data_IF_785843549996
#
_entry.id   IF_785843549996
#
_cell.length_a   1.000
_cell.length_b   1.000
_cell.length_c   1.000
_cell.angle_alpha   90.00
_cell.angle_beta   90.00
_cell.angle_gamma   90.00
#
_symmetry.space_group_name_H-M   'P 1'
#
loop_
_entity.id
_entity.type
_entity.pdbx_description
1 polymer ?
#
# COMPACT_ATOMS: atom_id res chain seq x y z
N UNK A 1 35.70 -2.95 14.13
CA UNK A 1 34.94 -1.44 13.21
C UNK A 1 33.98 -1.83 12.56
N UNK A 2 33.87 -3.81 11.77
CA UNK A 2 32.46 -3.93 10.81
C UNK A 2 31.33 -4.29 11.42
N UNK A 3 31.85 -4.42 12.53
CA UNK A 3 30.56 -4.82 14.10
C UNK A 3 29.49 -3.78 13.87
N UNK A 4 29.92 -2.41 14.50
CA UNK A 4 29.49 -1.32 14.45
C UNK A 4 28.55 -0.95 12.82
N UNK A 5 28.91 -0.74 11.79
CA UNK A 5 28.50 -0.39 10.65
C UNK A 5 27.37 -1.16 9.96
N UNK A 6 27.44 -2.51 10.45
CA UNK A 6 26.27 -3.62 10.64
C UNK A 6 25.25 -3.78 11.23
N UNK A 7 25.55 -3.04 12.71
CA UNK A 7 24.53 -2.64 13.50
C UNK A 7 23.49 -1.14 13.05
N UNK A 8 24.54 -0.70 12.33
CA UNK A 8 23.74 0.40 12.29
C UNK A 8 23.08 0.54 10.92
N UNK A 9 23.43 0.04 9.78
CA UNK A 9 22.54 -0.60 8.42
C UNK A 9 21.08 -1.23 8.77
N UNK A 10 21.36 -2.48 10.25
CA UNK A 10 20.51 -3.23 10.72
C UNK A 10 19.49 -2.29 11.17
N UNK A 11 19.86 -1.07 12.01
CA UNK A 11 18.51 0.03 12.80
C UNK A 11 18.25 0.72 11.72
N UNK A 12 19.04 1.42 10.56
CA UNK A 12 18.20 1.83 9.53
C UNK A 12 17.20 0.95 8.46
N UNK A 13 17.07 -0.18 8.18
CA UNK A 13 16.17 -0.50 7.62
C UNK A 13 15.13 -1.02 8.79
N UNK A 14 15.46 -1.65 9.74
CA UNK A 14 14.48 -1.78 10.59
C UNK A 14 13.42 -0.05 10.85
N UNK A 15 14.28 0.94 10.62
CA UNK A 15 13.51 2.09 10.42
C UNK A 15 12.91 2.31 9.29
N UNK A 16 13.74 1.96 8.64
CA UNK A 16 12.24 1.51 7.18
C UNK A 16 11.54 0.86 6.93
N UNK A 17 11.39 -0.29 7.26
CA UNK A 17 10.16 -1.26 7.60
C UNK A 17 9.05 -0.71 9.06
N UNK A 18 9.81 -0.27 9.68
CA UNK A 18 9.35 1.38 10.04
C UNK A 18 7.64 1.60 9.43
N UNK A 19 7.54 2.00 7.99
CA UNK A 19 6.31 2.84 7.27
C UNK A 19 5.65 1.83 6.77
N UNK A 20 5.60 0.79 6.79
CA UNK A 20 4.64 -0.20 6.27
C UNK A 20 3.50 -0.08 7.34
N UNK A 21 2.37 0.74 6.45
CA UNK A 21 0.74 0.80 7.17
C UNK A 21 0.51 -0.69 8.24
N UNK A 22 -0.12 -0.11 9.13
CA UNK A 22 -0.17 -1.59 10.12
C UNK A 22 -1.01 -2.78 9.82
N UNK A 23 -0.82 -3.42 10.48
CA UNK A 23 -1.45 -4.31 9.90
C UNK A 23 -3.29 -4.52 9.85
N UNK A 24 -4.06 -3.58 10.92
CA UNK A 24 -5.65 -2.95 10.99
C UNK A 24 -5.89 -2.33 9.89
N UNK A 25 -4.63 -1.52 9.79
CA UNK A 25 -4.74 -0.68 8.46
C UNK A 25 -5.08 -1.02 7.34
N UNK A 26 -4.31 -2.23 7.60
CA UNK A 26 -4.23 -3.19 5.32
C UNK A 26 -5.67 -3.44 5.48
N UNK A 27 -6.01 -4.58 6.92
CA UNK A 27 -7.57 -5.31 6.85
C UNK A 27 -8.51 -4.10 7.01
N UNK A 28 -8.60 -3.46 7.28
CA UNK A 28 -9.36 -2.15 7.28
C UNK A 28 -9.50 -1.82 5.77
N UNK A 29 -8.98 -1.77 5.03
CA UNK A 29 -8.45 -1.62 4.19
C UNK A 29 -8.94 -2.43 2.86
N UNK A 30 -8.85 -3.98 2.73
CA UNK A 30 -9.02 -5.00 2.29
C UNK A 30 -10.51 -5.59 2.25
N UNK A 31 -11.21 -4.96 3.65
CA UNK A 31 -12.67 -5.00 3.74
C UNK A 31 -13.03 -3.93 3.41
N UNK A 32 -12.96 -2.97 3.53
CA UNK A 32 -13.72 -1.47 2.79
C UNK A 32 -13.77 -1.80 1.02
N UNK A 33 -12.81 -2.00 -0.15
CA UNK A 33 -12.52 -2.93 -1.24
C UNK A 33 -13.65 -3.68 -1.12
N UNK A 34 -13.62 -5.08 -0.56
CA UNK A 34 -14.59 -6.14 -0.79
C UNK A 34 -15.90 -5.71 -0.63
N UNK A 35 -16.20 -4.74 0.73
CA UNK A 35 -17.51 -4.05 0.32
C UNK A 35 -18.01 -2.97 -0.55
N UNK A 36 -17.33 -2.07 -0.90
CA UNK A 36 -17.12 -1.38 -2.47
C UNK A 36 -17.93 -2.46 -3.49
N UNK A 37 -16.73 -3.34 -3.78
CA UNK A 37 -17.42 -4.36 -4.43
C UNK A 37 -18.61 -5.29 -4.18
N UNK A 38 -18.50 -5.22 -3.56
CA UNK A 38 -20.31 -6.32 -3.16
C UNK A 38 -21.42 -5.07 -3.02
N UNK A 39 -21.38 -4.04 -2.35
CA UNK A 39 -22.44 -3.00 -2.56
C UNK A 39 -22.57 -2.77 -4.32
N UNK A 40 -21.51 -2.63 -5.43
CA UNK A 40 -21.52 -2.51 -6.70
C UNK A 40 -22.17 -3.26 -7.52
N UNK A 41 -22.08 -4.96 -6.58
CA UNK A 41 -22.04 -5.84 -7.47
C UNK A 41 -20.87 -6.59 -8.53
N UNK A 42 -20.41 -5.91 -8.73
CA UNK A 42 -19.39 -5.89 -9.96
C UNK A 42 -17.51 -5.25 -9.81
N UNK A 43 -17.20 -6.01 -10.50
CA UNK A 43 -15.42 -5.54 -10.10
C UNK A 43 -14.42 -6.64 -9.77
N UNK A 44 -12.99 -6.18 -10.44
CA UNK A 44 -12.08 -7.14 -10.73
C UNK A 44 -11.44 -7.29 -9.55
N UNK A 45 -11.92 -8.14 -8.56
CA UNK A 45 -11.87 -8.14 -6.65
C UNK A 45 -9.73 -8.22 -6.85
N UNK A 46 -9.54 -9.49 -7.30
CA UNK A 46 -8.16 -10.51 -7.31
C UNK A 46 -7.23 -9.55 -8.17
N UNK A 47 -7.50 -8.50 -8.95
CA UNK A 47 -6.31 -7.63 -9.64
C UNK A 47 -6.18 -6.25 -8.86
N UNK A 48 -7.70 -5.95 -7.76
CA UNK A 48 -7.54 -4.50 -7.09
C UNK A 48 -6.59 -5.02 -5.14
N UNK A 49 -7.26 -6.83 -5.29
CA UNK A 49 -6.44 -7.23 -3.68
C UNK A 49 -5.00 -7.41 -4.00
N UNK A 50 -4.38 -7.56 -4.97
CA UNK A 50 -2.90 -7.76 -5.45
C UNK A 50 -2.05 -6.79 -5.37
N UNK A 51 -2.55 -5.43 -5.32
CA UNK A 51 -2.36 -4.19 -5.91
C UNK A 51 -2.58 -3.28 -4.39
N UNK A 52 -3.56 -3.74 -3.57
CA UNK A 52 -3.87 -3.00 -2.68
C UNK A 52 -2.52 -2.46 -1.49
N UNK A 53 -1.55 -2.96 -0.91
CA UNK A 53 -0.68 -2.94 0.01
C UNK A 53 0.31 -2.18 -0.77
N UNK A 54 0.89 -1.99 -1.64
CA UNK A 54 1.81 -1.40 -2.62
C UNK A 54 1.33 0.00 -2.79
N UNK A 55 -0.20 0.11 -3.26
CA UNK A 55 -0.53 1.36 -3.48
C UNK A 55 -0.60 1.88 -1.84
N UNK A 56 -1.11 1.34 -0.89
CA UNK A 56 -1.42 2.48 0.34
C UNK A 56 0.39 2.72 1.14
N UNK A 57 1.09 1.71 0.57
CA UNK A 57 2.59 2.31 0.83
C UNK A 57 3.02 3.23 0.19
N UNK A 58 2.94 3.28 -1.39
CA UNK A 58 3.32 4.04 -2.30
C UNK A 58 2.19 5.37 -2.08
N UNK A 59 1.01 5.53 -1.68
CA UNK A 59 0.42 7.14 -1.35
C UNK A 59 0.58 7.59 0.20
N UNK A 60 1.04 6.87 1.04
CA UNK A 60 0.93 7.23 1.91
C UNK A 60 2.65 7.65 2.64
N UNK A 61 3.44 6.49 2.43
CA UNK A 61 5.14 6.91 2.79
C UNK A 61 5.92 7.15 2.02
N UNK A 62 5.38 7.01 0.34
CA UNK A 62 6.88 7.37 -0.58
C UNK A 62 6.80 8.05 -1.53
N UNK A 63 5.50 8.48 -2.46
CA UNK A 63 4.82 9.75 -3.21
C UNK A 63 4.75 10.93 -2.65
N UNK A 64 5.43 11.71 -3.02
CA UNK A 64 5.68 13.57 -2.86
C UNK A 64 4.30 14.21 -3.53
N UNK A 65 4.50 15.16 -3.09
CA UNK A 65 3.38 16.07 -3.78
C UNK A 65 3.28 16.71 -5.03
N UNK A 66 5.04 16.12 -5.43
CA UNK A 66 4.62 16.44 -7.37
C UNK A 66 4.92 15.49 -8.13
N UNK A 67 4.87 14.19 -7.24
CA UNK A 67 4.83 13.00 -8.15
C UNK A 67 3.48 12.92 -8.73
N UNK A 68 3.83 11.97 -9.61
CA UNK A 68 2.58 11.38 -10.76
C UNK A 68 2.16 10.02 -10.81
N UNK A 69 1.55 9.66 -10.29
CA UNK A 69 1.42 8.17 -10.51
C UNK A 69 0.84 8.11 -11.75
N UNK A 70 0.77 6.63 -12.15
CA UNK A 70 -0.19 5.93 -13.02
C UNK A 70 0.01 4.46 -12.91
N UNK A 71 -1.66 4.56 -12.51
CA UNK A 71 -1.54 2.44 -12.89
C UNK A 71 -2.27 2.33 -14.32
N UNK A 72 -1.13 1.81 -14.67
CA UNK A 72 -1.71 0.80 -15.96
C UNK A 72 -2.49 -0.43 -16.09
N UNK A 73 -2.22 -0.92 -14.59
CA UNK A 73 -3.27 -1.97 -14.83
C UNK A 73 -4.73 -1.33 -13.90
N UNK A 74 -5.35 -0.43 -15.32
CA UNK A 74 -6.45 0.08 -14.76
C UNK A 74 -7.86 -0.25 -14.19
N UNK A 75 -8.03 -2.26 -14.63
CA UNK A 75 -9.00 -3.02 -13.75
C UNK A 75 -8.48 -2.89 -12.26
N UNK A 76 -7.75 -2.87 -11.55
CA UNK A 76 -7.63 -2.96 -10.50
C UNK A 76 -7.62 -0.81 -9.96
N UNK A 77 -8.56 -0.34 -10.68
CA UNK A 77 -8.63 1.54 -9.68
C UNK A 77 -9.05 1.21 -8.45
N UNK A 78 -10.35 0.43 -8.24
CA UNK A 78 -10.63 0.17 -6.44
C UNK A 78 -9.99 -0.08 -5.78
N UNK A 79 -8.56 -0.19 -6.08
CA UNK A 79 -7.32 -0.10 -4.88
C UNK A 79 -6.99 1.19 -5.07
N UNK A 80 -7.04 2.12 -5.90
CA UNK A 80 -6.34 3.37 -5.44
C UNK A 80 -7.48 4.03 -4.42
N UNK A 81 -9.02 3.88 -5.22
CA UNK A 81 -9.84 4.71 -4.40
C UNK A 81 -10.10 4.01 -2.94
N UNK A 82 -9.76 3.02 -2.21
CA UNK A 82 -9.30 2.58 -1.02
C UNK A 82 -8.57 2.96 -0.63
N UNK A 83 -7.09 3.39 -1.52
CA UNK A 83 -5.82 3.60 -0.64
C UNK A 83 -5.91 5.27 -1.00
N UNK A 84 -6.52 6.22 -1.03
CA UNK A 84 -6.92 7.45 -1.44
C UNK A 84 -7.87 8.10 -0.34
N UNK A 85 -8.77 6.93 0.34
CA UNK A 85 -10.18 7.13 1.13
C UNK A 85 -9.62 7.07 2.56
#
# INVERSE_FOLDING_TARGET
>A
MALWQLKHRLLSAAKEVSRLPSPQIIRAARLRLLRMHYEAGVGHIGGNLSALDILLTLYHDVLKPDDRFVLSKGHAAGAIYVALA
#
